data_IF_359691971081
#
_entry.id   IF_359691971081
#
_cell.length_a   1.000
_cell.length_b   1.000
_cell.length_c   1.000
_cell.angle_alpha   90.00
_cell.angle_beta   90.00
_cell.angle_gamma   90.00
#
_symmetry.space_group_name_H-M   'P 1'
#
loop_
_entity.id
_entity.type
_entity.pdbx_description
1 polymer ?
#
# COMPACT_ATOMS: atom_id res chain seq x y z
N UNK A 1 -20.89 9.96 -31.37
CA UNK A 1 -19.66 9.95 -30.86
C UNK A 1 -18.89 8.62 -30.36
N UNK A 2 -17.48 8.87 -30.89
CA UNK A 2 -16.93 7.42 -30.60
C UNK A 2 -16.97 7.30 -28.69
N UNK A 3 -17.22 6.46 -28.50
CA UNK A 3 -17.27 5.77 -26.92
C UNK A 3 -16.14 6.98 -26.25
N UNK A 4 -14.83 6.90 -27.13
CA UNK A 4 -13.01 7.36 -26.58
C UNK A 4 -13.81 8.81 -26.75
N UNK A 5 -14.26 9.91 -27.86
CA UNK A 5 -14.53 10.92 -27.49
C UNK A 5 -15.67 11.38 -26.41
N UNK A 6 -16.23 10.62 -26.07
CA UNK A 6 -17.20 10.59 -24.78
C UNK A 6 -16.21 10.57 -23.26
N UNK A 7 -15.50 9.42 -23.30
CA UNK A 7 -14.66 9.76 -22.41
C UNK A 7 -13.67 10.60 -22.13
N UNK A 8 -13.38 11.03 -23.35
CA UNK A 8 -11.97 11.95 -23.31
C UNK A 8 -12.59 13.50 -23.19
N UNK A 9 -13.64 13.69 -23.18
CA UNK A 9 -14.56 14.77 -22.91
C UNK A 9 -15.27 15.03 -21.70
N UNK A 10 -15.28 13.81 -20.69
CA UNK A 10 -15.64 13.18 -19.04
C UNK A 10 -14.30 13.62 -18.62
N UNK A 11 -13.26 13.29 -18.74
CA UNK A 11 -11.88 13.29 -18.48
C UNK A 11 -11.31 14.82 -18.35
N UNK A 12 -11.75 15.21 -19.53
CA UNK A 12 -10.99 16.47 -19.24
C UNK A 12 -11.87 17.32 -18.49
N UNK A 13 -13.67 17.36 -18.43
CA UNK A 13 -13.98 17.82 -17.39
C UNK A 13 -13.93 18.11 -16.35
N UNK A 14 -13.48 16.27 -15.99
CA UNK A 14 -13.44 16.12 -14.42
C UNK A 14 -12.25 16.46 -14.51
N UNK A 15 -11.32 16.65 -14.96
CA UNK A 15 -9.90 16.85 -14.71
C UNK A 15 -9.17 15.94 -14.07
N UNK A 16 -9.50 14.75 -14.34
CA UNK A 16 -9.04 13.05 -13.59
C UNK A 16 -7.33 13.09 -13.67
N UNK A 17 -6.96 13.67 -14.62
CA UNK A 17 -5.32 13.75 -14.48
C UNK A 17 -4.82 14.70 -14.02
N UNK A 18 -5.15 15.77 -13.40
CA UNK A 18 -4.45 16.65 -12.63
C UNK A 18 -4.38 16.16 -11.07
N UNK A 19 -3.39 15.64 -10.77
CA UNK A 19 -2.57 15.25 -9.44
C UNK A 19 -3.53 16.49 -8.48
N UNK A 20 -3.46 18.17 -8.31
CA UNK A 20 -3.52 18.60 -7.73
C UNK A 20 -4.93 18.78 -7.23
N UNK A 21 -5.49 18.60 -8.72
CA UNK A 21 -7.26 18.54 -8.43
C UNK A 21 -7.60 17.12 -7.43
N UNK A 22 -6.94 16.18 -7.49
CA UNK A 22 -7.19 15.18 -6.72
C UNK A 22 -6.53 14.89 -5.52
N UNK A 23 -5.11 15.44 -5.34
CA UNK A 23 -5.32 16.06 -3.16
C UNK A 23 -6.29 16.40 -3.06
N UNK A 24 -6.75 17.77 -3.86
CA UNK A 24 -7.61 17.99 -2.68
C UNK A 24 -9.05 17.79 -2.96
N UNK A 25 -9.52 16.50 -3.28
CA UNK A 25 -10.45 15.89 -3.40
C UNK A 25 -10.99 15.24 -1.87
N UNK A 26 -12.46 14.70 -1.63
CA UNK A 26 -13.03 13.89 -0.54
C UNK A 26 -12.60 12.16 -1.13
N UNK A 27 -12.07 11.67 0.13
CA UNK A 27 -12.22 10.05 -0.52
C UNK A 27 -12.79 9.52 -1.31
N UNK A 28 -14.54 9.64 -1.39
CA UNK A 28 -15.40 9.55 -2.43
C UNK A 28 -15.14 9.55 -4.03
N UNK A 29 -14.83 11.07 -3.86
CA UNK A 29 -14.23 11.53 -5.41
C UNK A 29 -13.24 11.41 -5.76
N UNK A 30 -11.65 10.79 -4.95
CA UNK A 30 -10.59 9.53 -5.36
C UNK A 30 -11.16 8.45 -5.87
N UNK A 31 -11.84 7.64 -5.24
CA UNK A 31 -12.00 6.51 -5.89
C UNK A 31 -12.85 6.34 -7.20
N UNK A 32 -13.94 7.63 -7.23
CA UNK A 32 -14.56 7.65 -8.81
C UNK A 32 -13.19 8.36 -9.38
N UNK A 33 -12.61 9.27 -9.03
CA UNK A 33 -11.37 9.24 -10.07
C UNK A 33 -10.53 8.65 -10.73
N UNK A 34 -10.07 7.67 -9.83
CA UNK A 34 -9.33 6.14 -10.03
C UNK A 34 -10.32 5.71 -10.80
N UNK A 35 -11.60 5.15 -10.61
CA UNK A 35 -12.14 4.28 -11.26
C UNK A 35 -12.45 5.06 -12.82
N UNK A 36 -12.30 6.51 -13.34
CA UNK A 36 -12.37 6.72 -14.59
C UNK A 36 -11.06 6.93 -15.09
N UNK A 37 -9.68 6.88 -14.08
CA UNK A 37 -8.28 6.58 -15.22
C UNK A 37 -8.01 5.10 -15.20
N UNK A 38 -9.19 4.08 -14.41
CA UNK A 38 -8.85 2.71 -14.99
C UNK A 38 -9.57 2.48 -16.56
N UNK A 39 -10.98 3.31 -16.74
CA UNK A 39 -11.29 3.35 -17.90
C UNK A 39 -10.75 3.94 -19.11
N UNK A 40 -9.93 5.16 -18.54
CA UNK A 40 -8.80 6.17 -19.75
C UNK A 40 -7.78 5.24 -20.01
N UNK A 41 -7.41 4.16 -19.22
CA UNK A 41 -5.99 3.56 -19.53
C UNK A 41 -6.25 2.49 -20.30
N UNK A 42 -7.64 1.48 -19.87
CA UNK A 42 -8.02 0.48 -20.58
C UNK A 42 -8.32 1.02 -22.35
N UNK A 43 -8.23 2.25 -22.42
CA UNK A 43 -8.39 2.51 -24.00
C UNK A 43 -7.03 3.10 -24.47
N UNK A 44 -6.39 4.10 -23.63
CA UNK A 44 -4.65 3.76 -24.61
C UNK A 44 -4.12 2.91 -24.50
N UNK A 45 -3.90 1.60 -23.26
CA UNK A 45 -2.93 0.53 -23.52
C UNK A 45 -4.00 -0.80 -22.96
N UNK A 46 -2.80 -1.32 -24.00
CA UNK A 46 -3.81 -2.94 -24.45
C UNK A 46 -2.36 -3.35 -24.95
N UNK A 47 -2.18 -4.37 -24.09
CA UNK A 47 -1.29 -5.90 -24.22
C UNK A 47 0.40 -4.92 -23.75
N UNK A 48 -0.12 -3.73 -22.78
CA UNK A 48 1.55 -3.77 -21.95
C UNK A 48 1.87 -4.77 -20.84
N UNK A 49 3.10 -4.17 -20.45
CA UNK A 49 3.97 -4.86 -18.76
C UNK A 49 3.02 -4.35 -17.73
N UNK A 50 2.17 -4.90 -17.21
CA UNK A 50 1.53 -4.19 -16.08
C UNK A 50 3.19 -3.88 -14.45
N UNK A 51 2.67 -2.65 -14.03
CA UNK A 51 3.86 -2.12 -12.99
C UNK A 51 3.54 -3.12 -11.89
N UNK A 52 4.70 -3.72 -11.26
CA UNK A 52 4.17 -4.71 -9.86
C UNK A 52 3.84 -3.70 -9.13
N UNK A 53 2.87 -3.71 -7.89
CA UNK A 53 2.88 -2.80 -6.80
C UNK A 53 2.76 -3.90 -5.40
N UNK A 54 3.29 -3.71 -3.83
CA UNK A 54 3.33 -4.69 -3.02
C UNK A 54 3.07 -3.67 -1.94
N UNK A 55 1.94 -4.11 -1.45
CA UNK A 55 0.88 -3.10 -0.27
C UNK A 55 1.74 -3.88 0.91
N UNK A 56 2.03 -3.22 1.67
CA UNK A 56 1.83 -3.89 3.34
C UNK A 56 0.69 -4.02 3.74
N UNK A 57 0.55 -4.78 4.83
CA UNK A 57 -0.50 -4.81 5.45
C UNK A 57 -1.01 -3.70 6.65
N UNK A 58 -0.05 -4.11 7.65
CA UNK A 58 -0.31 -3.09 8.88
C UNK A 58 0.35 -1.80 9.32
N UNK A 59 -0.34 -1.06 9.57
CA UNK A 59 0.27 0.82 9.15
C UNK A 59 -0.13 1.11 7.67
N UNK A 60 -0.63 0.05 7.10
CA UNK A 60 -1.42 0.27 5.14
C UNK A 60 -2.45 0.21 5.26
N UNK A 61 -2.82 -1.23 4.97
CA UNK A 61 -4.14 -1.21 4.86
C UNK A 61 -5.36 -1.38 6.09
N UNK A 62 -4.79 -1.48 7.60
CA UNK A 62 -5.52 -2.22 8.59
C UNK A 62 -4.35 -1.00 9.47
N UNK A 63 -5.13 -0.41 10.56
CA UNK A 63 -4.87 0.12 11.48
C UNK A 63 -4.46 -0.57 12.56
N UNK A 64 -3.87 -1.68 12.67
CA UNK A 64 -3.27 -2.63 13.60
C UNK A 64 -1.77 -2.94 14.43
N UNK A 65 -1.62 -1.24 13.77
CA UNK A 65 0.25 -1.51 14.83
C UNK A 65 -0.43 -0.11 16.07
N UNK A 66 -0.62 0.73 15.56
CA UNK A 66 -0.53 2.63 16.12
C UNK A 66 -1.38 2.80 17.12
N UNK A 67 -2.80 2.88 16.50
CA UNK A 67 -3.74 2.72 17.65
C UNK A 67 -4.04 1.00 18.81
N UNK A 68 -4.43 0.00 17.89
CA UNK A 68 -4.58 -1.20 18.85
C UNK A 68 -3.33 -1.68 19.27
N UNK A 69 -2.34 -2.40 18.73
CA UNK A 69 -1.38 -2.91 19.15
C UNK A 69 -0.53 -2.60 20.10
N UNK A 70 0.09 -0.70 20.23
CA UNK A 70 0.80 -0.69 21.41
C UNK A 70 -0.13 -0.14 22.01
N UNK A 71 -1.49 -0.16 22.20
CA UNK A 71 -2.14 0.49 23.31
C UNK A 71 -2.68 -0.97 24.09
N UNK A 72 -2.46 -1.84 23.58
CA UNK A 72 -2.35 -3.41 24.13
C UNK A 72 -1.48 -3.77 24.91
N UNK A 73 -0.24 -3.16 24.25
CA UNK A 73 0.98 -3.51 25.20
C UNK A 73 1.18 -2.63 26.06
N UNK A 74 0.56 -1.42 26.17
CA UNK A 74 0.74 -0.91 27.85
C UNK A 74 -0.50 -1.15 28.56
N UNK A 75 -1.38 -1.29 27.64
CA UNK A 75 -2.24 -2.34 29.19
C UNK A 75 -2.30 -3.73 29.94
N UNK A 76 -1.18 -3.99 29.20
CA UNK A 76 -0.44 -5.04 29.63
C UNK A 76 0.99 -5.24 30.66
N UNK A 77 1.17 -3.59 30.78
CA UNK A 77 2.34 -3.11 31.37
C UNK A 77 3.78 -2.87 30.43
N UNK A 78 3.65 -3.50 29.01
CA UNK A 78 4.63 -3.10 28.62
C UNK A 78 4.94 -1.99 27.91
N UNK A 79 6.42 -1.01 28.14
CA UNK A 79 6.46 0.27 27.82
C UNK A 79 6.70 0.02 26.23
N UNK A 80 6.19 0.65 25.64
CA UNK A 80 6.63 1.29 24.21
C UNK A 80 8.04 1.87 24.12
N UNK A 81 8.42 2.39 24.63
CA UNK A 81 9.55 3.47 24.73
C UNK A 81 10.60 2.44 25.65
N UNK A 82 10.46 1.81 26.31
CA UNK A 82 11.69 0.81 26.42
C UNK A 82 12.27 -0.15 25.78
N UNK A 83 11.52 0.36 24.26
CA UNK A 83 12.53 -0.40 23.21
C UNK A 83 13.22 0.76 22.25
N UNK A 84 14.16 0.27 23.37
CA UNK A 84 15.61 0.81 23.28
C UNK A 84 16.35 -0.40 22.16
N UNK A 85 16.15 -0.38 20.68
CA UNK A 85 17.06 -1.22 20.05
C UNK A 85 17.96 -2.86 20.55
N UNK A 86 18.49 -2.12 21.41
CA UNK A 86 19.61 -2.82 22.42
C UNK A 86 19.17 -3.65 23.41
N UNK A 87 18.08 -3.76 23.92
CA UNK A 87 17.91 -4.44 24.64
C UNK A 87 16.81 -5.90 23.89
N UNK A 88 17.56 -6.99 23.91
CA UNK A 88 17.16 -8.05 23.28
C UNK A 88 16.06 -8.88 24.39
N UNK A 89 15.67 -8.03 25.86
CA UNK A 89 14.98 -8.98 26.77
C UNK A 89 12.98 -8.67 26.19
N UNK A 90 13.35 -6.95 26.08
CA UNK A 90 12.11 -6.40 25.59
C UNK A 90 11.90 -6.64 24.30
N UNK A 91 12.66 -7.23 23.50
CA UNK A 91 12.20 -7.26 22.03
C UNK A 91 11.37 -9.02 21.81
N UNK A 92 11.95 -9.74 22.99
CA UNK A 92 11.34 -11.01 23.33
C UNK A 92 10.11 -10.95 24.16
N UNK A 93 9.95 -10.13 24.59
CA UNK A 93 8.62 -9.89 25.53
C UNK A 93 7.52 -10.05 24.33
N UNK A 94 7.93 -8.35 23.26
CA UNK A 94 6.93 -7.96 22.11
C UNK A 94 6.47 -8.92 21.19
N UNK A 95 7.48 -9.94 21.08
CA UNK A 95 7.82 -11.04 20.11
C UNK A 95 6.74 -11.90 20.60
N UNK A 96 6.55 -12.47 21.83
CA UNK A 96 6.21 -13.55 22.40
C UNK A 96 4.79 -12.82 22.08
N UNK A 97 4.41 -11.61 23.08
CA UNK A 97 3.09 -10.56 22.56
C UNK A 97 2.29 -11.04 21.34
N UNK A 98 2.79 -10.55 20.26
CA UNK A 98 2.69 -10.86 18.87
C UNK A 98 2.18 -12.15 18.33
N UNK A 99 3.33 -13.11 18.72
CA UNK A 99 2.70 -14.65 18.66
C UNK A 99 1.54 -14.74 19.33
N UNK A 100 1.17 -14.45 19.98
CA UNK A 100 0.02 -15.20 21.55
C UNK A 100 -0.92 -14.57 21.00
N UNK A 101 -0.99 -13.23 20.27
CA UNK A 101 -2.70 -12.36 20.12
C UNK A 101 -3.45 -12.72 19.60
N UNK A 102 -4.76 -12.49 19.81
CA UNK A 102 -5.51 -13.19 18.93
C UNK A 102 -5.93 -11.95 18.05
N UNK A 103 -5.56 -12.44 16.94
CA UNK A 103 -5.10 -12.01 15.71
C UNK A 103 -7.01 -11.53 14.85
N UNK A 104 -7.61 -12.62 15.17
CA UNK A 104 -9.29 -12.13 14.85
C UNK A 104 -9.54 -10.95 15.33
N UNK A 105 -9.83 -10.94 16.66
CA UNK A 105 -9.79 -9.90 17.81
C UNK A 105 -9.32 -8.65 17.20
N UNK A 106 -8.54 -8.39 16.70
CA UNK A 106 -7.02 -7.31 16.73
C UNK A 106 -8.04 -6.94 15.14
N UNK A 107 -7.59 -7.70 14.20
CA UNK A 107 -8.39 -7.57 12.98
C UNK A 107 -9.82 -6.80 12.51
N UNK A 108 -10.42 -7.48 13.39
CA UNK A 108 -12.28 -6.88 14.19
C UNK A 108 -12.14 -5.48 14.59
N UNK A 109 -11.45 -5.24 15.74
CA UNK A 109 -11.28 -3.99 16.20
C UNK A 109 -10.49 -2.61 15.54
N UNK A 110 -9.21 -3.19 14.60
CA UNK A 110 -9.06 -2.35 13.89
C UNK A 110 -9.49 -1.30 12.72
N UNK A 111 -9.11 -0.20 12.29
CA UNK A 111 -9.93 0.27 11.63
C UNK A 111 -9.01 -0.07 10.37
N UNK A 112 -10.21 0.28 8.80
CA UNK A 112 -9.39 0.29 7.33
C UNK A 112 -8.56 1.66 7.26
N UNK A 113 -7.78 1.78 6.87
CA UNK A 113 -7.00 3.04 6.97
C UNK A 113 -7.40 3.17 5.06
N UNK A 114 -7.97 4.79 5.30
CA UNK A 114 -7.76 5.36 3.73
C UNK A 114 -8.72 4.86 2.65
N UNK A 115 -9.73 3.76 2.92
CA UNK A 115 -10.12 3.08 1.53
C UNK A 115 -9.46 1.88 1.21
N UNK A 116 -8.48 1.95 2.19
CA UNK A 116 -7.27 0.80 1.34
C UNK A 116 -7.98 -0.22 0.57
N UNK A 117 -9.12 -1.05 0.78
CA UNK A 117 -9.44 -2.52 0.19
C UNK A 117 -10.29 -1.44 -1.02
N UNK A 118 -10.87 -0.86 -0.63
CA UNK A 118 -11.87 0.11 -2.19
C UNK A 118 -10.28 0.30 -3.57
N UNK A 119 -9.97 1.03 -2.63
CA UNK A 119 -8.70 1.32 -4.00
C UNK A 119 -7.53 -0.03 -4.45
N UNK A 120 -7.51 -0.89 -3.75
CA UNK A 120 -6.81 -2.25 -3.85
C UNK A 120 -7.75 -2.92 -4.91
N UNK A 121 -9.33 -3.17 -4.84
CA UNK A 121 -9.72 -3.49 -6.13
C UNK A 121 -9.81 -2.65 -7.28
N UNK A 122 -9.89 -1.54 -7.16
CA UNK A 122 -9.46 -0.63 -8.21
C UNK A 122 -7.93 -0.97 -9.34
N UNK A 123 -7.45 -1.16 -8.23
CA UNK A 123 -5.83 -1.73 -8.45
C UNK A 123 -5.82 -3.04 -9.39
N UNK A 124 -7.19 -3.56 -9.31
CA UNK A 124 -6.74 -5.29 -9.43
C UNK A 124 -7.88 -5.43 -10.52
N UNK A 125 -8.48 -3.90 -10.82
CA UNK A 125 -9.38 -4.11 -12.11
C UNK A 125 -8.44 -3.41 -13.71
N UNK A 126 -7.22 -2.51 -13.00
CA UNK A 126 -6.75 -1.42 -13.79
C UNK A 126 -5.63 -2.35 -14.41
N UNK A 127 -5.27 -1.79 -15.78
CA UNK A 127 -4.71 -2.82 -17.06
C UNK A 127 -3.17 -2.04 -16.98
N UNK A 128 -3.07 -1.63 -16.18
CA UNK A 128 -1.79 -0.61 -16.14
C UNK A 128 -0.88 -1.10 -14.48
N UNK A 129 -1.71 -1.56 -13.48
CA UNK A 129 -0.87 -2.44 -12.52
C UNK A 129 -1.18 -4.19 -12.25
N UNK A 130 -0.17 -4.47 -11.44
CA UNK A 130 -0.34 -5.89 -10.76
C UNK A 130 -0.33 -5.69 -9.85
N UNK A 131 -1.22 -6.15 -8.55
CA UNK A 131 -0.99 -5.40 -7.67
C UNK A 131 -1.16 -7.08 -6.66
N UNK A 132 -0.27 -6.62 -5.28
CA UNK A 132 0.04 -7.81 -4.44
C UNK A 132 0.06 -7.25 -3.28
N UNK A 133 -0.36 -7.98 -1.85
CA UNK A 133 -0.07 -7.55 -0.87
C UNK A 133 1.36 -8.99 -0.01
N UNK A 134 2.43 -7.60 0.56
CA UNK A 134 3.46 -8.05 1.33
C UNK A 134 3.76 -7.57 2.10
N UNK A 135 3.46 -8.75 3.51
CA UNK A 135 3.47 -8.06 5.04
C UNK A 135 4.10 -9.14 5.87
N UNK A 136 4.86 -8.48 6.64
CA UNK A 136 5.17 -9.59 7.71
C UNK A 136 4.54 -9.90 8.89
N UNK A 137 4.70 -11.02 9.42
CA UNK A 137 3.88 -11.38 10.30
C UNK A 137 5.01 -12.14 10.99
N UNK A 138 4.70 -12.35 12.41
CA UNK A 138 5.07 -12.68 13.76
C UNK A 138 4.63 -14.53 14.09
N UNK A 139 3.74 -15.05 13.62
CA UNK A 139 3.26 -16.40 13.44
C UNK A 139 2.60 -16.75 12.45
N UNK A 140 2.34 -18.18 12.00
CA UNK A 140 1.17 -18.70 11.22
C UNK A 140 0.00 -18.23 11.19
N UNK A 141 -0.54 -18.38 12.99
CA UNK A 141 -1.87 -18.16 13.45
C UNK A 141 -2.41 -16.57 12.63
N UNK A 142 -1.32 -15.77 12.78
CA UNK A 142 -1.65 -14.35 12.40
C UNK A 142 -1.80 -14.56 10.49
N UNK A 143 -0.63 -15.13 9.83
CA UNK A 143 -0.64 -15.65 8.51
C UNK A 143 -2.12 -15.49 7.64
N UNK A 144 -2.79 -16.40 9.09
CA UNK A 144 -3.36 -17.39 8.46
C UNK A 144 -5.43 -16.22 8.29
N UNK A 145 -5.01 -15.67 9.22
CA UNK A 145 -6.33 -14.59 9.74
C UNK A 145 -5.75 -13.54 8.49
N UNK A 146 -4.87 -12.80 8.70
CA UNK A 146 -4.70 -12.17 7.55
C UNK A 146 -5.32 -12.66 5.99
N UNK A 147 -5.02 -13.83 5.90
CA UNK A 147 -5.26 -14.30 4.50
C UNK A 147 -6.77 -14.20 4.32
N UNK A 148 -7.17 -14.86 5.55
CA UNK A 148 -9.07 -14.74 5.69
C UNK A 148 -9.76 -13.38 5.16
N UNK A 149 -8.66 -12.34 6.05
CA UNK A 149 -9.25 -11.03 5.92
C UNK A 149 -9.01 -10.47 4.27
N UNK A 150 -7.98 -11.48 3.71
CA UNK A 150 -7.83 -10.67 2.22
C UNK A 150 -8.91 -11.08 1.36
N UNK A 151 -9.05 -12.21 1.20
CA UNK A 151 -9.96 -13.22 0.60
C UNK A 151 -11.29 -12.87 0.53
N UNK A 152 -11.84 -12.34 1.58
CA UNK A 152 -13.12 -11.97 2.24
C UNK A 152 -13.32 -10.46 1.50
N UNK A 153 -12.26 -9.85 2.13
CA UNK A 153 -12.64 -8.45 1.76
C UNK A 153 -12.14 -7.74 0.32
N UNK A 154 -11.36 -8.07 0.16
CA UNK A 154 -10.14 -7.97 -1.42
C UNK A 154 -10.70 -8.99 -2.59
N UNK A 155 -10.95 -10.12 -2.31
CA UNK A 155 -10.46 -11.41 -3.15
C UNK A 155 -9.56 -12.36 -3.21
N UNK A 156 -9.34 -12.41 -4.47
CA UNK A 156 -8.03 -13.23 -4.90
C UNK A 156 -7.46 -12.06 -5.88
N UNK A 157 -6.12 -11.77 -4.82
CA UNK A 157 -4.78 -11.58 -5.28
C UNK A 157 -3.88 -11.84 -4.17
N UNK A 158 -2.44 -11.84 -5.20
CA UNK A 158 -1.20 -12.10 -4.67
C UNK A 158 -0.55 -12.12 -3.22
N UNK A 159 -0.61 -12.83 -2.47
CA UNK A 159 0.32 -12.68 -1.40
C UNK A 159 1.62 -13.08 -0.91
N UNK A 160 2.49 -12.11 0.09
CA UNK A 160 3.57 -12.83 0.24
C UNK A 160 4.11 -12.63 1.61
N UNK A 161 4.43 -13.25 2.65
CA UNK A 161 4.41 -13.27 3.65
C UNK A 161 5.93 -13.62 4.31
N UNK A 162 7.10 -12.80 5.09
CA UNK A 162 7.72 -13.07 5.54
C UNK A 162 7.88 -13.22 7.00
N UNK A 163 8.71 -13.62 8.21
CA UNK A 163 9.06 -13.17 9.26
C UNK A 163 9.24 -11.76 9.63
N UNK A 164 8.57 -11.46 11.02
CA UNK A 164 9.05 -9.68 11.14
C UNK A 164 10.53 -10.30 11.64
N UNK A 165 11.41 -9.04 11.29
CA UNK A 165 12.99 -8.64 11.37
C UNK A 165 13.21 -9.18 9.64
N UNK A 166 12.85 -10.27 8.95
CA UNK A 166 13.45 -10.79 7.69
C UNK A 166 13.17 -9.49 6.93
N UNK A 167 13.59 -9.01 5.80
CA UNK A 167 13.64 -7.72 4.74
C UNK A 167 12.66 -7.87 3.31
N UNK A 168 11.76 -7.55 3.18
CA UNK A 168 11.19 -7.22 2.39
C UNK A 168 12.03 -7.40 0.96
N UNK A 169 12.19 -8.15 -0.40
CA UNK A 169 13.11 -7.96 -1.27
C UNK A 169 12.21 -7.87 -2.76
N UNK A 170 12.57 -7.08 -3.75
CA UNK A 170 12.04 -6.60 -4.92
C UNK A 170 12.42 -7.60 -5.53
N UNK A 171 11.62 -8.06 -6.41
CA UNK A 171 11.98 -8.99 -7.98
C UNK A 171 12.87 -8.59 -8.86
N UNK A 172 12.10 -7.46 -9.08
CA UNK A 172 12.59 -6.52 -9.94
C UNK A 172 12.78 -5.31 -9.73
N UNK A 173 13.86 -3.95 -10.08
CA UNK A 173 14.00 -2.52 -10.14
C UNK A 173 13.15 -1.58 -10.11
N UNK A 174 12.09 -2.37 -10.76
CA UNK A 174 10.74 -1.35 -10.82
C UNK A 174 9.75 -1.56 -10.28
N UNK A 175 9.96 -2.33 -9.20
CA UNK A 175 8.65 -3.40 -8.48
C UNK A 175 8.50 -1.81 -7.66
N UNK A 176 7.33 -2.19 -7.08
CA UNK A 176 6.94 -0.45 -6.19
C UNK A 176 6.24 -1.23 -4.33
N UNK A 177 7.09 -0.51 -3.46
CA UNK A 177 6.69 -1.07 -2.03
C UNK A 177 6.24 -0.19 -1.56
N UNK A 178 4.97 -0.24 -1.73
CA UNK A 178 4.17 0.89 -0.39
C UNK A 178 3.94 0.36 0.96
N UNK A 179 4.70 0.99 2.20
CA UNK A 179 4.96 0.56 3.75
C UNK A 179 5.23 1.92 4.20
N UNK A 180 4.56 1.67 5.48
CA UNK A 180 4.77 2.61 6.61
C UNK A 180 6.22 2.87 7.60
N UNK A 181 6.85 1.05 7.17
CA UNK A 181 8.54 1.30 8.07
C UNK A 181 9.29 1.28 7.28
N UNK A 182 10.45 2.44 7.81
CA UNK A 182 11.68 3.14 6.93
C UNK A 182 12.52 1.10 6.77
N UNK A 183 12.57 1.08 7.93
CA UNK A 183 13.49 -0.55 7.97
C UNK A 183 13.18 -1.55 6.80
N UNK A 184 11.40 -1.49 6.03
CA UNK A 184 11.20 -2.44 4.64
C UNK A 184 11.37 -1.85 3.95
N UNK A 185 11.12 -0.18 3.75
CA UNK A 185 11.85 0.65 2.57
C UNK A 185 13.07 0.51 2.41
N UNK A 186 14.27 1.18 3.32
CA UNK A 186 16.12 0.85 3.23
C UNK A 186 16.21 -0.69 2.20
N UNK A 187 15.61 -1.75 2.89
CA UNK A 187 16.08 -2.75 2.15
C UNK A 187 15.30 -3.11 1.01
N UNK A 188 14.63 -2.51 0.53
CA UNK A 188 13.52 -2.96 -1.10
C UNK A 188 14.60 -2.38 -2.46
N UNK A 189 14.70 -3.17 -3.08
CA UNK A 189 16.07 -2.80 -3.70
C UNK A 189 15.48 -2.36 -5.13
N UNK A 190 13.80 -2.17 -5.19
CA UNK A 190 13.14 -1.82 -5.86
C UNK A 190 12.65 0.04 -5.67
N UNK A 191 11.59 0.37 -6.33
CA UNK A 191 11.17 1.50 -6.07
C UNK A 191 9.98 1.86 -4.71
N UNK A 192 10.83 2.24 -3.43
CA UNK A 192 10.37 2.81 -1.94
C UNK A 192 9.26 3.59 -1.85
N UNK A 193 8.24 3.49 -1.75
CA UNK A 193 7.01 4.14 -1.27
C UNK A 193 6.50 4.62 0.20
N UNK A 194 6.94 5.06 0.93
CA UNK A 194 6.42 5.55 2.11
C UNK A 194 4.79 5.83 2.50
N UNK A 195 4.16 4.98 3.03
CA UNK A 195 2.58 5.29 3.26
C UNK A 195 2.83 6.03 4.96
N UNK A 196 2.07 7.14 4.37
CA UNK A 196 1.74 8.45 5.65
C UNK A 196 1.25 7.55 7.13
N UNK A 197 2.07 7.69 7.67
CA UNK A 197 1.88 7.18 9.20
C UNK A 197 1.93 8.63 10.10
N UNK A 198 1.89 9.66 9.80
CA UNK A 198 2.03 10.94 10.81
C UNK A 198 3.90 10.82 11.10
N UNK A 199 4.97 9.74 10.99
CA UNK A 199 5.90 10.51 10.61
C UNK A 199 6.55 11.09 9.77
N UNK A 200 7.23 11.85 9.49
CA UNK A 200 8.66 12.61 8.55
C UNK A 200 9.43 11.26 8.00
N UNK A 201 9.11 10.80 6.63
CA UNK A 201 10.20 10.14 5.88
C UNK A 201 10.93 10.45 5.23
N UNK A 202 12.27 9.95 4.63
CA UNK A 202 12.86 10.62 3.75
C UNK A 202 12.51 9.74 2.77
N UNK A 203 12.04 8.73 2.13
CA UNK A 203 10.83 8.48 1.53
C UNK A 203 9.45 9.35 0.72
N UNK A 204 9.56 9.26 -0.26
CA UNK A 204 8.51 10.00 -0.89
C UNK A 204 7.33 9.65 -0.32
N UNK A 205 6.33 10.40 -0.25
CA UNK A 205 5.51 9.76 0.93
C UNK A 205 3.97 10.16 0.41
N UNK A 206 3.03 9.23 0.57
CA UNK A 206 1.56 8.98 0.29
C UNK A 206 0.40 8.71 0.92
N UNK A 207 -0.45 9.63 0.94
CA UNK A 207 -1.35 9.17 1.99
C UNK A 207 -3.08 8.72 2.04
N UNK A 208 -2.78 7.89 0.24
CA UNK A 208 -3.61 7.16 -0.58
C UNK A 208 -3.10 6.66 -1.94
N UNK A 209 -3.64 5.35 -1.81
CA UNK A 209 -2.64 4.65 -3.07
C UNK A 209 -3.38 5.01 -4.55
N UNK A 210 -4.20 5.78 -4.94
CA UNK A 210 -4.73 6.40 -5.74
C UNK A 210 -3.61 7.67 -6.65
N UNK A 211 -2.55 8.18 -5.41
CA UNK A 211 -2.07 8.62 -5.95
C UNK A 211 -0.63 8.30 -6.69
N UNK A 212 -0.33 6.79 -6.72
CA UNK A 212 0.32 5.96 -7.45
C UNK A 212 -0.13 5.79 -8.98
N UNK A 213 -1.52 6.34 -9.34
CA UNK A 213 -1.73 6.10 -10.73
C UNK A 213 -1.11 7.86 -11.61
N UNK A 214 -0.89 8.42 -10.70
CA UNK A 214 -0.05 10.07 -10.91
C UNK A 214 1.25 10.05 -11.00
N UNK A 215 1.46 8.91 -10.66
CA UNK A 215 3.06 9.20 -10.48
C UNK A 215 3.27 7.59 -12.00
N UNK A 216 2.75 6.86 -12.14
CA UNK A 216 2.75 5.88 -13.17
C UNK A 216 3.02 6.78 -14.43
N UNK A 217 4.17 6.49 -15.52
CA UNK A 217 4.52 6.54 -16.76
C UNK A 217 4.68 5.46 -17.48
N UNK A 218 4.12 5.18 -18.87
CA UNK A 218 4.61 4.45 -19.60
C UNK A 218 5.92 4.65 -20.33
N UNK A 219 6.56 3.43 -20.29
CA UNK A 219 8.13 3.81 -21.41
C UNK A 219 7.68 2.95 -22.81
N UNK A 220 7.79 2.75 -23.29
CA UNK A 220 7.45 3.03 -24.96
C UNK A 220 8.74 2.24 -24.74
N UNK A 221 9.87 2.11 -24.87
CA UNK A 221 11.23 1.31 -24.90
C UNK A 221 11.05 -0.10 -24.54
N UNK A 222 10.56 -0.27 -23.42
CA UNK A 222 10.30 -1.26 -22.98
C UNK A 222 8.89 -1.81 -22.58
N UNK A 223 8.53 -0.82 -23.33
CA UNK A 223 6.47 -1.52 -23.28
C UNK A 223 6.08 -1.89 -21.64
N UNK A 224 6.47 -0.89 -20.76
CA UNK A 224 6.03 -1.47 -19.63
C UNK A 224 5.47 0.04 -18.85
N UNK A 225 4.87 -0.35 -17.82
CA UNK A 225 4.39 0.79 -16.57
C UNK A 225 5.60 1.23 -16.03
N UNK A 226 5.86 2.52 -15.47
CA UNK A 226 6.80 2.72 -14.59
C UNK A 226 6.60 3.58 -13.86
N UNK A 227 7.38 3.95 -12.33
CA UNK A 227 6.81 5.28 -11.65
C UNK A 227 7.81 5.89 -12.43
N UNK A 228 7.37 7.51 -12.42
CA UNK A 228 8.07 7.93 -12.62
C UNK A 228 8.86 8.73 -11.44
N UNK A 229 10.56 8.53 -11.71
CA UNK A 229 11.27 8.47 -10.63
C UNK A 229 11.69 10.25 -10.24
N UNK A 230 11.72 10.99 -11.64
CA UNK A 230 11.58 12.60 -11.11
C UNK A 230 10.65 12.99 -10.88
N UNK A 231 9.37 12.58 -10.76
CA UNK A 231 8.24 13.39 -10.05
C UNK A 231 8.65 12.85 -7.84
N UNK A 232 8.99 11.58 -7.80
CA UNK A 232 9.49 11.04 -6.75
C UNK A 232 10.96 12.15 -6.17
N UNK A 233 11.48 12.19 -6.71
CA UNK A 233 13.05 12.92 -5.76
C UNK A 233 12.91 14.68 -6.45
N UNK A 234 12.29 15.20 -7.09
CA UNK A 234 11.56 16.94 -6.96
C UNK A 234 11.15 17.39 -6.26
N UNK A 235 10.41 16.59 -5.14
CA UNK A 235 9.61 16.95 -4.09
C UNK A 235 10.67 16.83 -2.85
N UNK A 236 11.71 17.65 -2.85
CA UNK A 236 11.99 18.38 -1.58
C UNK A 236 11.15 19.03 -1.25
#
# INVERSE_FOLDING_TARGET
MDKIQELLMDTKNLNILSYDKYKKSSIKEKLEKIKLLNEYYKILYSNINKLDIYFDFDGVIKDTMRHCSYLLLRLHGIDINLHSKFNVEDEKVVENFFKSMDWDYLLNISNEINEAVSFIKLFQESVIFNPAIYSAVNSVSEMHKKCIFIEKNIGDISKKFNQVHTPKLAVNNTDVLVDDTEYNLENWTGVPIHFDNGKDSMYYTISDFGELYYLANFNPESNNMEINMQRIYTKK
#
